data_IF_459676886228
#
_entry.id   IF_459676886228
#
_cell.length_a   1.000
_cell.length_b   1.000
_cell.length_c   1.000
_cell.angle_alpha   90.00
_cell.angle_beta   90.00
_cell.angle_gamma   90.00
#
_symmetry.space_group_name_H-M   'P 1'
#
loop_
_entity.id
_entity.type
_entity.pdbx_description
1 polymer ?
#
# COMPACT_ATOMS: atom_id res chain seq x y z
N UNK A 1 30.07 51.06 31.78
CA UNK A 1 30.71 50.43 31.30
C UNK A 1 30.91 49.75 31.98
N UNK A 2 31.07 48.34 32.08
CA UNK A 2 30.72 46.54 32.43
C UNK A 2 29.44 46.36 33.29
N UNK A 3 28.55 45.77 32.67
CA UNK A 3 28.03 44.40 32.37
C UNK A 3 28.49 43.87 33.92
N UNK A 4 27.32 42.72 34.43
CA UNK A 4 26.74 41.84 33.56
C UNK A 4 25.29 41.24 34.70
N UNK A 5 24.06 41.09 34.26
CA UNK A 5 23.02 40.13 34.54
C UNK A 5 22.90 40.03 35.81
N UNK A 6 21.67 40.08 36.73
CA UNK A 6 20.53 39.71 37.33
C UNK A 6 19.56 38.30 37.14
N UNK A 7 19.37 37.05 37.87
CA UNK A 7 18.37 37.59 38.50
C UNK A 7 17.81 36.41 39.43
N UNK A 8 17.97 36.28 40.66
CA UNK A 8 17.06 35.30 41.59
C UNK A 8 16.22 33.61 41.44
N UNK A 9 16.91 32.64 41.99
CA UNK A 9 16.79 32.32 43.37
C UNK A 9 14.96 32.52 44.02
N UNK A 10 14.46 30.88 44.21
CA UNK A 10 13.68 30.91 45.17
C UNK A 10 13.80 29.44 45.40
N UNK A 11 13.91 27.99 45.57
CA UNK A 11 14.26 27.75 47.20
C UNK A 11 13.21 26.98 47.94
N UNK A 12 13.82 25.68 48.35
CA UNK A 12 13.33 25.04 49.33
C UNK A 12 11.93 24.20 50.12
N UNK A 13 12.10 22.97 49.93
CA UNK A 13 11.96 22.08 50.90
C UNK A 13 11.07 21.98 52.06
N UNK A 14 10.56 20.39 52.41
CA UNK A 14 10.05 19.33 53.07
C UNK A 14 8.86 19.58 53.97
N UNK A 15 7.55 18.66 53.41
CA UNK A 15 7.68 18.23 54.51
C UNK A 15 6.43 16.92 54.33
N UNK A 16 6.51 15.51 54.48
CA UNK A 16 5.73 14.95 54.76
C UNK A 16 4.38 14.32 54.24
N UNK A 17 4.36 13.21 53.09
CA UNK A 17 3.36 12.34 53.50
C UNK A 17 1.94 12.47 53.45
N UNK A 18 1.22 11.41 52.60
CA UNK A 18 -0.33 11.16 52.95
C UNK A 18 -1.16 11.83 52.28
N UNK A 19 -2.05 11.48 50.82
CA UNK A 19 -2.87 10.33 50.44
C UNK A 19 -4.23 11.78 50.36
N UNK A 20 -4.65 10.76 48.70
CA UNK A 20 -5.70 11.35 48.39
C UNK A 20 -6.54 12.51 47.38
N UNK A 21 -6.86 12.05 46.47
CA UNK A 21 -7.63 12.28 45.08
C UNK A 21 -7.21 12.97 43.97
N UNK A 22 -6.80 12.44 42.91
CA UNK A 22 -7.11 12.91 41.81
C UNK A 22 -8.21 12.90 41.07
N UNK A 23 -9.29 13.46 41.11
CA UNK A 23 -10.10 13.88 40.33
C UNK A 23 -9.66 14.24 38.82
N UNK A 24 -9.72 13.17 37.75
CA UNK A 24 -9.42 13.97 36.65
C UNK A 24 -10.59 14.75 36.42
N UNK A 25 -10.27 15.96 35.69
CA UNK A 25 -11.45 17.22 35.18
C UNK A 25 -10.60 16.89 33.87
N UNK A 26 -11.63 16.33 32.83
CA UNK A 26 -11.91 16.59 31.39
C UNK A 26 -11.93 17.93 30.78
N UNK A 27 -10.83 18.83 30.40
CA UNK A 27 -11.24 19.87 29.60
C UNK A 27 -11.80 19.88 28.93
N UNK A 28 -13.07 20.27 28.19
CA UNK A 28 -13.65 19.94 26.42
C UNK A 28 -13.22 21.53 26.32
N UNK A 29 -12.70 21.21 24.73
CA UNK A 29 -12.40 22.46 23.89
C UNK A 29 -14.04 22.17 22.89
N UNK A 30 -14.65 23.85 23.39
CA UNK A 30 -15.69 23.58 22.01
C UNK A 30 -15.06 25.25 21.68
N UNK A 31 -15.43 25.32 20.38
CA UNK A 31 -15.67 26.62 19.61
C UNK A 31 -15.24 26.35 18.57
N UNK A 32 -16.43 25.64 17.29
CA UNK A 32 -16.66 26.01 16.20
C UNK A 32 -17.03 27.20 15.41
N UNK A 33 -15.87 27.96 14.74
CA UNK A 33 -16.38 29.39 14.15
C UNK A 33 -17.48 29.05 13.07
N UNK A 34 -18.38 29.44 12.94
CA UNK A 34 -19.31 29.47 11.72
C UNK A 34 -18.68 30.26 10.50
N UNK A 35 -18.07 28.95 9.86
CA UNK A 35 -17.67 29.51 8.06
C UNK A 35 -18.38 29.06 7.35
N UNK A 36 -19.23 29.66 6.34
CA UNK A 36 -19.67 29.06 5.31
C UNK A 36 -19.02 28.65 4.17
N UNK A 37 -19.60 27.35 3.85
CA UNK A 37 -18.77 26.33 3.06
C UNK A 37 -18.96 26.16 1.55
N UNK A 38 -18.94 26.13 0.49
CA UNK A 38 -19.42 25.79 -0.78
C UNK A 38 -18.27 24.71 -1.52
N UNK A 39 -19.23 23.66 -1.91
CA UNK A 39 -18.81 22.44 -2.77
C UNK A 39 -19.36 22.62 -3.79
N UNK A 40 -18.79 22.24 -4.93
CA UNK A 40 -19.40 22.09 -6.39
C UNK A 40 -18.51 20.98 -7.30
N UNK A 41 -19.67 20.67 -7.74
CA UNK A 41 -18.99 19.51 -8.84
C UNK A 41 -19.55 20.06 -10.11
N UNK A 42 -18.86 19.38 -11.08
CA UNK A 42 -19.19 19.25 -12.37
C UNK A 42 -19.46 17.70 -12.50
N UNK A 43 -20.46 17.37 -13.99
CA UNK A 43 -20.73 15.86 -14.48
C UNK A 43 -19.86 15.26 -15.06
N UNK A 44 -18.86 16.55 -15.84
CA UNK A 44 -17.47 15.87 -16.55
C UNK A 44 -16.40 16.97 -16.68
N UNK A 45 -15.65 16.25 -16.82
CA UNK A 45 -14.86 17.07 -17.23
C UNK A 45 -13.84 17.94 -18.23
N UNK A 46 -14.67 16.76 -19.51
CA UNK A 46 -14.26 16.76 -20.73
C UNK A 46 -15.94 16.33 -21.55
N UNK A 47 -15.97 17.17 -22.29
CA UNK A 47 -17.82 17.68 -23.03
C UNK A 47 -17.20 17.25 -24.38
N UNK A 48 -17.80 16.73 -25.68
CA UNK A 48 -18.36 17.03 -26.93
C UNK A 48 -19.71 17.67 -27.17
N UNK A 49 -18.95 18.57 -28.69
CA UNK A 49 -19.79 19.84 -28.84
C UNK A 49 -21.32 18.94 -28.34
N UNK A 50 -22.49 19.39 -27.70
CA UNK A 50 -23.95 18.95 -27.49
C UNK A 50 -24.26 18.19 -26.07
N UNK A 51 -22.99 17.79 -25.68
CA UNK A 51 -23.48 17.33 -24.45
C UNK A 51 -24.03 18.26 -22.96
N UNK A 52 -24.63 17.72 -21.97
CA UNK A 52 -25.02 18.79 -20.93
C UNK A 52 -24.38 18.91 -20.30
N UNK A 53 -23.72 20.34 -19.78
CA UNK A 53 -22.45 20.36 -18.92
C UNK A 53 -24.06 20.64 -17.45
N UNK A 54 -23.58 19.83 -16.69
CA UNK A 54 -24.34 20.13 -15.28
C UNK A 54 -23.38 20.29 -14.09
N UNK A 55 -23.57 21.16 -13.68
CA UNK A 55 -22.55 22.07 -12.33
C UNK A 55 -23.85 22.18 -11.39
N UNK A 56 -23.39 21.50 -10.69
CA UNK A 56 -24.12 21.36 -8.92
C UNK A 56 -23.02 21.60 -7.84
N UNK A 57 -24.14 21.91 -6.64
CA UNK A 57 -22.85 22.12 -5.59
C UNK A 57 -23.63 22.27 -4.43
N UNK A 58 -23.52 22.03 -2.98
CA UNK A 58 -23.58 22.51 -1.78
C UNK A 58 -23.43 23.39 -1.14
N UNK A 59 -24.32 24.37 -0.97
CA UNK A 59 -23.74 25.69 0.26
C UNK A 59 -24.43 25.68 1.56
N UNK A 60 -23.23 25.49 2.41
CA UNK A 60 -23.95 25.35 3.89
C UNK A 60 -23.41 27.17 4.34
N UNK A 61 -24.71 28.28 4.45
CA UNK A 61 -23.90 29.27 4.37
C UNK A 61 -25.38 29.90 4.73
N UNK A 62 -25.58 31.23 4.51
CA UNK A 62 -26.71 32.25 4.53
C UNK A 62 -26.71 32.65 2.74
N UNK A 63 -26.00 32.86 1.97
CA UNK A 63 -26.05 33.49 0.92
C UNK A 63 -27.54 32.51 -0.14
N UNK A 64 -28.62 33.49 -0.42
CA UNK A 64 -29.35 32.67 -0.67
C UNK A 64 -29.55 32.47 -2.41
N UNK A 65 -28.67 32.75 -3.20
CA UNK A 65 -27.84 32.54 -4.39
C UNK A 65 -26.23 32.06 -4.55
N UNK A 66 -25.97 31.85 -5.88
CA UNK A 66 -24.75 31.62 -6.02
C UNK A 66 -24.83 32.14 -7.48
N UNK A 67 -23.77 32.91 -7.92
CA UNK A 67 -23.15 33.39 -9.68
C UNK A 67 -22.45 32.20 -10.04
N UNK A 68 -22.91 32.25 -11.21
CA UNK A 68 -22.11 30.68 -12.04
C UNK A 68 -21.70 31.78 -13.47
N UNK A 69 -20.31 31.45 -13.22
CA UNK A 69 -19.52 32.47 -14.82
C UNK A 69 -18.80 31.40 -15.08
N UNK A 70 -19.18 31.50 -16.70
CA UNK A 70 -18.28 30.69 -17.06
C UNK A 70 -17.60 31.61 -18.42
N UNK A 71 -15.81 31.22 -18.36
CA UNK A 71 -14.63 31.78 -19.28
C UNK A 71 -14.44 31.46 -19.89
N UNK A 72 -13.30 31.30 -21.04
CA UNK A 72 -12.44 30.52 -21.77
C UNK A 72 -11.42 31.00 -21.00
N UNK A 73 -10.48 29.63 -20.69
CA UNK A 73 -9.45 29.53 -19.48
C UNK A 73 -8.30 30.64 -19.84
N UNK A 74 -7.75 31.02 -19.09
CA UNK A 74 -7.06 32.61 -19.16
C UNK A 74 -7.64 33.79 -19.73
N UNK A 75 -8.89 33.65 -20.50
CA UNK A 75 -9.71 35.03 -20.73
C UNK A 75 -10.16 35.46 -19.75
N UNK A 76 -10.53 36.89 -19.92
CA UNK A 76 -11.19 37.97 -18.82
C UNK A 76 -12.48 38.22 -18.93
N UNK A 77 -13.23 37.69 -19.91
CA UNK A 77 -14.70 37.67 -20.46
C UNK A 77 -15.56 36.71 -19.95
N UNK A 78 -16.43 37.14 -19.26
CA UNK A 78 -17.14 35.88 -18.59
C UNK A 78 -17.91 35.78 -20.41
N UNK A 79 -18.07 34.63 -21.05
CA UNK A 79 -19.35 34.24 -21.65
C UNK A 79 -20.43 34.10 -21.77
N UNK A 80 -20.58 33.32 -19.92
CA UNK A 80 -21.77 32.97 -19.35
C UNK A 80 -21.71 33.58 -17.99
N UNK A 81 -22.93 34.49 -17.31
CA UNK A 81 -22.83 35.03 -16.37
C UNK A 81 -24.42 34.81 -15.67
N UNK A 82 -24.82 33.94 -14.67
CA UNK A 82 -25.84 33.58 -14.01
C UNK A 82 -26.05 33.56 -12.61
N UNK A 83 -26.95 33.93 -12.07
CA UNK A 83 -27.28 33.65 -10.55
C UNK A 83 -28.58 32.85 -10.51
N UNK A 84 -27.89 31.53 -9.26
CA UNK A 84 -28.94 30.57 -9.45
C UNK A 84 -29.02 30.65 -8.33
N UNK A 85 -30.29 30.55 -7.72
CA UNK A 85 -31.07 30.50 -6.31
C UNK A 85 -30.55 28.90 -5.58
N UNK A 86 -30.43 29.09 -4.33
CA UNK A 86 -29.97 27.75 -3.72
C UNK A 86 -31.84 27.13 -2.71
N UNK A 87 -31.52 25.88 -2.90
CA UNK A 87 -32.79 25.33 -2.06
C UNK A 87 -32.30 24.17 -1.21
N UNK A 88 -32.52 24.10 -0.23
CA UNK A 88 -32.33 22.91 0.93
C UNK A 88 -30.95 23.50 0.62
N UNK A 89 -29.65 24.01 0.30
CA UNK A 89 -28.83 24.24 0.76
C UNK A 89 -28.11 23.60 -0.39
N UNK A 90 -28.84 23.28 -2.04
CA UNK A 90 -28.03 22.85 -2.77
C UNK A 90 -28.76 23.78 -4.27
N UNK A 91 -27.70 24.15 -5.25
CA UNK A 91 -27.91 24.69 -6.62
C UNK A 91 -27.97 23.51 -7.43
N UNK A 92 -28.34 23.98 -9.05
CA UNK A 92 -27.77 22.89 -10.06
C UNK A 92 -28.12 24.31 -11.44
N UNK A 93 -26.93 24.27 -12.02
CA UNK A 93 -27.09 24.76 -13.22
C UNK A 93 -26.43 24.21 -14.54
N UNK A 94 -27.32 24.33 -15.55
CA UNK A 94 -27.69 22.82 -16.52
C UNK A 94 -27.58 24.44 -18.23
N UNK A 95 -25.85 23.35 -18.87
CA UNK A 95 -26.24 24.00 -19.92
C UNK A 95 -25.47 22.83 -21.42
N UNK A 96 -26.09 22.93 -22.56
CA UNK A 96 -25.72 22.37 -23.77
C UNK A 96 -24.46 23.07 -24.13
N UNK A 97 -23.25 21.98 -24.11
CA UNK A 97 -21.94 22.47 -24.85
C UNK A 97 -22.22 23.34 -25.98
N UNK A 98 -23.36 22.75 -27.10
CA UNK A 98 -23.27 23.42 -28.19
C UNK A 98 -22.79 24.80 -28.36
N UNK A 99 -23.78 25.90 -27.01
CA UNK A 99 -23.75 26.72 -26.95
C UNK A 99 -21.75 26.92 -26.47
N UNK A 100 -21.03 26.60 -26.63
CA UNK A 100 -19.66 26.88 -26.00
C UNK A 100 -18.86 26.07 -27.41
N UNK A 101 -17.70 26.66 -27.46
CA UNK A 101 -16.77 26.19 -28.77
C UNK A 101 -15.51 25.54 -28.23
N UNK A 102 -15.07 24.94 -29.31
CA UNK A 102 -14.08 23.64 -28.81
C UNK A 102 -13.04 24.65 -27.66
N UNK A 103 -12.28 24.13 -26.85
CA UNK A 103 -11.34 24.84 -25.96
C UNK A 103 -11.62 24.47 -24.83
N UNK A 104 -10.80 25.25 -24.10
CA UNK A 104 -10.88 25.19 -22.64
C UNK A 104 -11.54 26.09 -21.54
N UNK A 105 -11.99 25.85 -20.63
CA UNK A 105 -13.10 26.84 -19.69
C UNK A 105 -12.58 26.73 -18.57
N UNK A 106 -12.79 27.79 -17.63
CA UNK A 106 -12.93 27.94 -16.36
C UNK A 106 -14.87 28.55 -15.99
N UNK A 107 -15.41 27.80 -14.82
CA UNK A 107 -16.39 28.23 -14.18
C UNK A 107 -16.25 28.52 -12.64
N UNK A 108 -16.55 29.39 -12.82
CA UNK A 108 -16.24 30.46 -11.02
C UNK A 108 -17.75 30.60 -10.22
N UNK A 109 -18.17 29.97 -9.55
CA UNK A 109 -18.93 29.82 -8.68
C UNK A 109 -18.63 31.03 -7.63
N UNK A 110 -19.55 31.72 -7.83
CA UNK A 110 -19.49 32.85 -6.31
C UNK A 110 -20.49 33.46 -5.70
N UNK A 111 -20.13 33.33 -4.22
CA UNK A 111 -21.67 33.58 -3.07
C UNK A 111 -21.77 35.25 -2.55
N UNK A 112 -22.56 35.36 -2.16
CA UNK A 112 -22.77 36.89 -1.53
C UNK A 112 -21.76 37.19 -0.72
N UNK A 113 -21.45 35.78 0.27
CA UNK A 113 -20.31 36.12 1.31
C UNK A 113 -18.83 36.32 0.33
N UNK A 114 -18.66 36.29 -0.87
CA UNK A 114 -17.68 36.35 -1.16
C UNK A 114 -16.52 34.91 -1.26
N UNK A 115 -17.27 33.71 -0.54
CA UNK A 115 -16.79 32.44 -0.94
C UNK A 115 -16.98 32.30 -2.52
N UNK A 116 -15.86 31.84 -3.18
CA UNK A 116 -15.83 31.26 -4.25
C UNK A 116 -15.24 29.92 -4.82
N UNK A 117 -15.55 29.03 -5.65
CA UNK A 117 -15.00 27.89 -6.35
C UNK A 117 -14.75 28.51 -7.46
N UNK A 118 -14.06 27.74 -8.54
CA UNK A 118 -13.33 27.48 -9.91
C UNK A 118 -13.22 26.30 -10.00
N UNK A 119 -13.55 25.79 -11.13
CA UNK A 119 -13.64 24.63 -12.13
C UNK A 119 -13.59 24.49 -12.95
N UNK A 120 -12.67 23.60 -13.80
CA UNK A 120 -12.00 23.90 -15.07
C UNK A 120 -12.71 22.82 -16.05
N UNK A 121 -13.26 22.45 -17.35
CA UNK A 121 -13.74 21.45 -18.01
C UNK A 121 -13.13 22.07 -19.55
N UNK A 122 -13.16 20.99 -20.17
CA UNK A 122 -12.58 20.76 -22.01
C UNK A 122 -14.19 20.92 -22.64
N UNK A 123 -14.37 21.03 -23.69
CA UNK A 123 -15.39 21.38 -25.03
C UNK A 123 -14.41 20.76 -26.33
N UNK A 124 -14.77 19.10 -27.03
CA UNK A 124 -14.05 18.63 -27.64
C UNK A 124 -14.68 18.95 -29.02
N UNK A 125 -14.00 19.10 -29.67
CA UNK A 125 -14.72 19.80 -31.18
C UNK A 125 -14.72 18.03 -31.93
N UNK A 126 -15.86 17.73 -32.96
CA UNK A 126 -16.71 16.52 -33.02
C UNK A 126 -15.95 16.47 -34.40
N UNK A 127 -14.66 16.33 -34.07
CA UNK A 127 -13.80 15.99 -35.74
C UNK A 127 -12.36 15.55 -35.11
N UNK A 128 -12.45 14.24 -35.18
CA UNK A 128 -11.23 13.65 -34.82
C UNK A 128 -10.70 13.13 -33.35
N UNK A 129 -11.79 12.56 -32.42
CA UNK A 129 -11.45 11.19 -32.10
C UNK A 129 -12.05 9.82 -32.67
N UNK A 130 -10.96 9.62 -34.08
CA UNK A 130 -10.49 8.49 -34.18
C UNK A 130 -10.36 8.08 -32.93
N UNK A 131 -11.21 6.77 -32.74
CA UNK A 131 -11.01 5.91 -32.00
C UNK A 131 -9.16 5.10 -32.31
N UNK A 132 -8.39 5.29 -31.33
CA UNK A 132 -7.08 4.52 -31.55
C UNK A 132 -7.60 2.83 -30.82
N UNK A 133 -8.44 2.41 -30.99
CA UNK A 133 -8.65 0.87 -30.44
C UNK A 133 -7.47 0.30 -32.09
N UNK A 134 -6.58 0.05 -31.50
CA UNK A 134 -5.86 -0.72 -32.54
C UNK A 134 -4.55 0.15 -33.39
N UNK A 135 -3.46 0.08 -32.34
CA UNK A 135 -1.96 -0.25 -32.78
C UNK A 135 -1.68 -0.83 -31.21
N UNK A 136 -2.04 -2.04 -31.27
CA UNK A 136 -1.34 -2.90 -30.19
C UNK A 136 0.25 -3.33 -31.07
N UNK A 137 0.87 -2.46 -30.74
CA UNK A 137 2.27 -3.02 -31.06
C UNK A 137 2.53 -4.16 -29.92
N UNK A 138 1.70 -5.36 -30.15
CA UNK A 138 1.62 -6.55 -29.22
C UNK A 138 3.33 -7.01 -29.24
N UNK A 139 4.45 -6.50 -28.31
CA UNK A 139 5.11 -7.42 -27.69
C UNK A 139 4.31 -8.40 -26.77
N UNK A 140 3.80 -9.52 -27.44
CA UNK A 140 3.20 -10.42 -26.93
C UNK A 140 3.77 -11.20 -25.61
N UNK A 141 4.97 -10.27 -24.65
CA UNK A 141 5.70 -10.59 -23.42
C UNK A 141 5.28 -9.67 -23.03
N UNK A 142 4.42 -7.92 -22.90
CA UNK A 142 4.16 -7.38 -21.78
C UNK A 142 2.51 -6.71 -22.05
N UNK A 143 2.41 -6.37 -20.75
CA UNK A 143 1.20 -5.93 -20.34
C UNK A 143 1.07 -4.37 -20.53
N UNK A 144 0.36 -4.01 -21.03
CA UNK A 144 0.32 -2.17 -21.22
C UNK A 144 -0.89 -1.39 -20.06
N UNK A 145 -0.43 -1.16 -19.20
CA UNK A 145 -1.46 -0.43 -18.78
C UNK A 145 -1.53 1.38 -18.27
N UNK A 146 -2.30 1.74 -18.84
CA UNK A 146 -2.75 3.30 -18.75
C UNK A 146 -3.45 3.77 -17.51
N UNK A 147 -3.05 4.80 -16.72
CA UNK A 147 -3.86 5.07 -15.41
C UNK A 147 -4.20 6.44 -15.76
N UNK A 148 -5.13 6.98 -15.40
CA UNK A 148 -5.35 8.23 -15.27
C UNK A 148 -6.26 9.03 -13.66
N UNK A 149 -5.62 9.88 -13.36
CA UNK A 149 -6.71 10.35 -12.03
C UNK A 149 -6.33 11.75 -11.41
N UNK A 150 -7.00 12.64 -10.71
CA UNK A 150 -7.01 13.69 -10.28
C UNK A 150 -6.26 14.20 -8.87
N UNK A 151 -5.36 14.64 -8.63
CA UNK A 151 -4.92 15.19 -7.47
C UNK A 151 -4.33 16.43 -7.60
N UNK A 152 -5.01 17.98 -6.59
CA UNK A 152 -4.34 18.77 -6.10
C UNK A 152 -5.04 19.78 -7.82
N UNK A 153 -6.32 19.66 -8.03
CA UNK A 153 -6.78 20.06 -9.19
C UNK A 153 -6.12 19.95 -10.39
N UNK A 154 -5.20 18.67 -10.88
CA UNK A 154 -4.56 18.41 -11.91
C UNK A 154 -5.08 16.97 -12.14
N UNK A 155 -4.91 17.00 -13.64
CA UNK A 155 -5.37 15.93 -14.18
C UNK A 155 -3.50 14.86 -14.48
N UNK A 156 -3.43 13.51 -14.06
CA UNK A 156 -2.59 12.87 -13.91
C UNK A 156 -2.61 11.43 -14.80
N UNK A 157 -1.64 11.35 -15.88
CA UNK A 157 -1.20 10.34 -16.42
C UNK A 157 -0.39 9.42 -16.44
N UNK A 158 -0.10 8.47 -15.82
CA UNK A 158 1.05 6.96 -16.24
C UNK A 158 0.39 6.00 -16.90
N UNK A 159 1.85 5.81 -17.66
CA UNK A 159 1.72 4.61 -18.69
C UNK A 159 2.55 3.94 -17.93
N UNK A 160 2.60 2.01 -18.06
CA UNK A 160 3.43 1.89 -17.18
C UNK A 160 3.24 0.23 -18.42
N UNK A 161 4.74 -0.54 -18.64
CA UNK A 161 4.53 -1.71 -19.18
C UNK A 161 5.38 -2.66 -18.18
N UNK A 162 4.42 -3.72 -17.83
CA UNK A 162 4.77 -5.04 -16.93
C UNK A 162 5.11 -5.97 -17.42
N UNK A 163 6.24 -7.08 -17.52
CA UNK A 163 6.14 -8.28 -18.16
C UNK A 163 5.48 -8.99 -17.88
N UNK A 164 4.65 -10.08 -18.52
CA UNK A 164 3.86 -11.06 -18.32
C UNK A 164 4.40 -12.01 -17.19
N UNK A 165 6.02 -11.97 -17.62
CA UNK A 165 6.79 -13.36 -17.03
C UNK A 165 6.61 -12.83 -15.20
N UNK A 166 6.75 -11.50 -15.01
CA UNK A 166 6.78 -10.89 -13.82
C UNK A 166 5.28 -11.07 -13.22
N UNK A 167 4.07 -10.79 -13.94
CA UNK A 167 3.08 -10.69 -13.65
C UNK A 167 2.99 -12.33 -12.79
N UNK A 168 3.08 -13.69 -13.91
CA UNK A 168 2.91 -15.08 -13.58
C UNK A 168 3.57 -15.32 -12.24
N UNK A 169 4.86 -14.88 -12.36
CA UNK A 169 5.84 -15.01 -10.90
C UNK A 169 4.54 -14.76 -9.77
N UNK A 170 4.09 -13.38 -9.86
CA UNK A 170 3.41 -13.42 -8.26
C UNK A 170 2.14 -13.91 -8.75
N UNK A 171 1.40 -14.44 -9.60
CA UNK A 171 0.49 -15.57 -9.63
C UNK A 171 0.41 -16.58 -9.49
N UNK A 172 2.53 -17.22 -9.43
CA UNK A 172 2.17 -18.55 -9.11
C UNK A 172 2.85 -18.96 -7.74
N UNK A 173 2.87 -17.05 -7.11
CA UNK A 173 3.43 -17.13 -5.56
C UNK A 173 2.60 -17.67 -4.67
N UNK A 174 2.56 -18.01 -3.18
CA UNK A 174 1.23 -18.31 -2.34
C UNK A 174 0.51 -17.33 -2.10
N UNK A 175 -0.84 -17.25 -2.02
CA UNK A 175 -1.70 -15.83 -1.56
C UNK A 175 -2.55 -16.14 -0.42
N UNK A 176 -1.41 -16.13 0.45
CA UNK A 176 -1.90 -17.02 1.76
C UNK A 176 -2.49 -15.71 3.18
N UNK A 177 -3.51 -15.07 2.95
CA UNK A 177 -4.41 -14.49 3.78
C UNK A 177 -3.80 -14.13 5.54
N UNK A 178 -3.27 -15.43 6.12
CA UNK A 178 -2.53 -15.88 7.37
C UNK A 178 -1.46 -15.30 7.23
N UNK A 179 -0.66 -15.33 6.23
CA UNK A 179 0.81 -14.09 5.98
C UNK A 179 0.49 -13.40 6.42
N UNK A 180 1.94 -12.32 6.87
CA UNK A 180 1.69 -10.80 7.07
C UNK A 180 1.57 -10.37 6.12
N UNK A 181 0.53 -9.60 5.57
CA UNK A 181 0.05 -8.32 4.50
C UNK A 181 1.41 -7.76 4.05
N UNK A 182 2.49 -7.18 5.50
CA UNK A 182 3.39 -6.38 4.68
C UNK A 182 4.76 -6.91 4.12
N UNK A 183 4.92 -8.41 3.93
CA UNK A 183 5.75 -8.76 3.15
C UNK A 183 5.08 -8.80 1.78
N UNK A 184 3.84 -8.76 1.48
CA UNK A 184 3.36 -9.04 -0.24
C UNK A 184 3.93 -6.96 -0.53
N UNK A 185 4.21 -6.19 0.33
CA UNK A 185 4.78 -4.90 -0.22
C UNK A 185 6.28 -5.01 -0.03
N UNK A 186 6.79 -5.97 -0.05
CA UNK A 186 8.53 -5.36 0.49
C UNK A 186 9.14 -6.59 -0.56
N UNK A 187 9.02 -6.72 -1.65
CA UNK A 187 9.30 -8.17 -2.98
C UNK A 187 10.31 -7.06 -3.27
N UNK A 188 11.82 -7.49 -3.62
CA UNK A 188 13.13 -7.26 -4.55
C UNK A 188 12.91 -6.79 -5.73
N UNK A 189 12.23 -7.77 -5.95
CA UNK A 189 12.06 -7.75 -7.37
C UNK A 189 10.64 -7.05 -8.03
N UNK A 190 10.00 -6.30 -7.12
CA UNK A 190 8.88 -5.64 -7.25
C UNK A 190 9.92 -4.19 -7.65
N UNK A 191 10.62 -3.73 -7.21
CA UNK A 191 11.59 -2.75 -7.55
C UNK A 191 11.99 -2.33 -8.99
N UNK A 192 12.44 -2.77 -9.54
CA UNK A 192 12.84 -2.98 -10.58
C UNK A 192 11.51 -2.97 -11.93
N UNK A 193 10.12 -3.00 -11.40
CA UNK A 193 9.50 -2.76 -12.38
C UNK A 193 8.94 -1.27 -11.66
N UNK A 194 8.72 -1.10 -10.49
CA UNK A 194 7.82 0.08 -9.84
C UNK A 194 8.91 1.23 -10.35
N UNK A 195 10.44 0.88 -10.54
CA UNK A 195 11.50 2.45 -10.62
C UNK A 195 11.01 3.17 -11.39
N UNK A 196 9.94 3.11 -12.66
CA UNK A 196 9.31 4.04 -13.45
C UNK A 196 8.38 5.00 -13.15
N UNK A 197 7.59 3.98 -12.01
CA UNK A 197 6.46 5.05 -11.80
C UNK A 197 7.12 5.60 -10.44
N UNK A 198 8.07 5.17 -9.67
CA UNK A 198 8.59 5.73 -8.66
C UNK A 198 8.90 7.00 -8.71
N UNK A 199 10.57 6.93 -10.39
CA UNK A 199 10.91 8.30 -10.96
C UNK A 199 9.52 9.33 -11.20
N UNK A 200 8.63 8.74 -11.80
CA UNK A 200 7.81 9.44 -12.28
C UNK A 200 6.68 10.24 -11.39
N UNK A 201 6.46 10.02 -9.96
CA UNK A 201 5.94 10.29 -8.86
C UNK A 201 6.82 11.70 -8.04
N UNK A 202 8.02 11.12 -7.91
CA UNK A 202 9.29 12.06 -7.66
C UNK A 202 9.43 13.25 -8.45
N UNK A 203 9.54 13.13 -9.50
CA UNK A 203 9.75 14.22 -10.88
C UNK A 203 8.55 15.26 -10.49
N UNK A 204 6.76 14.68 -10.52
CA UNK A 204 5.49 15.16 -10.47
C UNK A 204 5.84 16.19 -9.05
N UNK A 205 6.42 15.46 -7.97
CA UNK A 205 6.23 15.90 -6.38
C UNK A 205 6.89 17.03 -6.71
N UNK A 206 8.12 17.54 -7.00
CA UNK A 206 8.89 17.58 -6.95
C UNK A 206 8.90 19.65 -8.41
N UNK A 207 8.13 19.08 -9.33
CA UNK A 207 7.79 19.94 -10.25
C UNK A 207 6.36 20.57 -9.81
N UNK A 208 6.19 20.03 -8.82
CA UNK A 208 4.97 20.97 -7.83
C UNK A 208 4.81 21.34 -6.49
N UNK A 209 6.09 21.42 -5.87
CA UNK A 209 6.44 21.79 -4.61
C UNK A 209 5.94 21.17 -3.71
N UNK A 210 5.14 19.50 -3.88
CA UNK A 210 4.62 18.78 -2.96
C UNK A 210 5.61 18.76 -1.62
N UNK A 211 4.94 18.83 -0.56
CA UNK A 211 5.21 18.00 1.12
C UNK A 211 5.60 16.54 0.88
N UNK A 212 6.14 16.37 1.84
CA UNK A 212 6.10 14.74 2.13
C UNK A 212 4.81 13.93 2.32
N UNK A 213 3.81 14.94 2.85
CA UNK A 213 3.03 14.40 3.13
C UNK A 213 1.99 14.70 1.43
N UNK A 214 2.09 15.82 0.69
CA UNK A 214 1.33 15.82 -0.35
C UNK A 214 1.69 14.79 -1.49
N UNK A 215 3.05 14.39 -1.45
CA UNK A 215 3.64 13.25 -2.44
C UNK A 215 3.01 12.21 -1.80
N UNK A 216 2.77 12.19 -0.69
CA UNK A 216 2.22 10.34 -0.09
C UNK A 216 0.39 10.96 -0.42
N UNK A 217 -0.08 11.58 -0.15
CA UNK A 217 -1.36 12.03 -0.31
C UNK A 217 -1.50 11.44 -2.19
N UNK A 218 -0.70 12.63 -3.17
CA UNK A 218 -0.76 12.53 -4.08
C UNK A 218 -0.70 10.83 -4.60
N UNK A 219 0.49 9.82 -4.42
CA UNK A 219 0.45 8.26 -4.73
C UNK A 219 -0.78 7.37 -3.88
N UNK A 220 -0.90 8.56 -2.62
CA UNK A 220 -2.60 7.34 -2.27
C UNK A 220 -3.21 7.35 -3.56
N UNK A 221 -4.26 8.98 -3.86
CA UNK A 221 -4.93 9.58 -4.99
C UNK A 221 -4.60 8.30 -5.91
N UNK A 222 -3.59 8.24 -6.90
CA UNK A 222 -3.54 7.11 -7.61
C UNK A 222 -3.90 6.03 -7.57
N UNK A 223 -3.36 5.04 -6.23
CA UNK A 223 -4.39 3.92 -5.96
C UNK A 223 -5.84 3.96 -5.50
N UNK A 224 -6.29 5.17 -4.62
CA UNK A 224 -7.80 5.51 -4.59
C UNK A 224 -8.11 5.30 -6.28
N UNK A 225 -7.93 5.93 -7.20
CA UNK A 225 -8.32 5.76 -8.48
C UNK A 225 -8.16 4.40 -9.21
N UNK A 226 -7.84 3.26 -8.67
CA UNK A 226 -8.07 2.17 -9.21
C UNK A 226 -9.89 1.37 -8.64
N UNK A 227 -10.18 0.54 -9.74
CA UNK A 227 -11.38 -0.04 -9.38
C UNK A 227 -11.37 -0.71 -7.91
N UNK A 228 -12.44 -0.19 -7.52
CA UNK A 228 -12.69 -1.44 -6.07
C UNK A 228 -13.24 -2.68 -6.60
N UNK A 229 -12.89 -3.99 -6.65
CA UNK A 229 -12.72 -5.44 -6.75
C UNK A 229 -12.85 -6.50 -5.73
N UNK A 230 -13.75 -6.96 -5.53
CA UNK A 230 -13.63 -8.33 -4.35
C UNK A 230 -12.97 -9.39 -4.91
N UNK A 231 -12.04 -10.34 -4.07
CA UNK A 231 -11.62 -11.18 -4.39
C UNK A 231 -12.27 -12.23 -5.37
N UNK A 232 -13.85 -12.38 -4.67
CA UNK A 232 -14.89 -13.70 -5.29
C UNK A 232 -15.46 -13.26 -6.81
N UNK A 233 -15.43 -11.81 -6.96
CA UNK A 233 -15.67 -11.16 -8.64
C UNK A 233 -14.35 -11.85 -9.60
N UNK A 234 -13.27 -11.58 -8.63
CA UNK A 234 -12.05 -11.20 -9.92
C UNK A 234 -11.45 -12.58 -10.18
N UNK A 235 -11.23 -13.30 -8.93
CA UNK A 235 -10.35 -15.08 -8.96
C UNK A 235 -11.21 -15.82 -8.87
N UNK A 236 -12.21 -15.78 -8.42
CA UNK A 236 -13.52 -17.43 -7.75
C UNK A 236 -13.00 -17.39 -6.53
N UNK A 237 -12.07 -17.23 -5.81
CA UNK A 237 -11.60 -17.54 -4.30
C UNK A 237 -12.47 -16.03 -3.50
N UNK A 238 -12.48 -16.61 -2.47
CA UNK A 238 -12.87 -15.82 -1.27
C UNK A 238 -11.02 -15.11 -0.91
N UNK A 239 -11.02 -14.23 -0.73
CA UNK A 239 -9.61 -14.07 0.43
C UNK A 239 -8.33 -14.47 -0.88
N UNK A 240 -7.94 -13.68 -2.19
CA UNK A 240 -7.32 -13.36 -2.64
C UNK A 240 -5.71 -12.32 -2.22
N UNK A 241 -4.95 -12.26 -1.40
CA UNK A 241 -4.06 -11.10 -1.28
C UNK A 241 -3.25 -11.24 -2.40
N UNK A 242 -3.71 -9.63 -3.14
CA UNK A 242 -2.52 -9.56 -4.57
C UNK A 242 -1.02 -8.81 -4.24
N UNK A 243 -0.14 -9.01 -5.25
CA UNK A 243 1.29 -8.51 -4.85
C UNK A 243 0.92 -6.77 -5.97
N UNK A 244 1.32 -6.30 -5.28
CA UNK A 244 2.23 -4.60 -6.43
C UNK A 244 1.69 -4.52 -7.63
N UNK A 245 2.41 -5.91 -8.19
CA UNK A 245 2.53 -5.98 -9.81
C UNK A 245 1.10 -6.40 -10.59
N UNK A 246 0.20 -7.34 -9.77
CA UNK A 246 -0.89 -7.72 -9.78
C UNK A 246 -2.28 -6.63 -9.36
N UNK A 247 -2.27 -5.87 -8.69
CA UNK A 247 -2.85 -5.05 -8.33
C UNK A 247 -3.01 -3.97 -9.74
N UNK A 248 -1.70 -3.50 -9.99
CA UNK A 248 -1.58 -2.93 -11.27
C UNK A 248 -1.85 -3.33 -12.56
N UNK A 249 -1.67 -4.78 -12.47
CA UNK A 249 -1.92 -5.14 -14.20
C UNK A 249 -3.13 -5.35 -14.42
N UNK A 250 -4.13 -5.76 -13.22
CA UNK A 250 -5.53 -6.00 -12.90
C UNK A 250 -6.13 -4.56 -12.63
N UNK A 251 -5.97 -3.80 -12.38
CA UNK A 251 -6.19 -2.39 -12.39
C UNK A 251 -7.30 -2.39 -11.35
N UNK A 252 -6.90 -2.82 -10.10
CA UNK A 252 -7.77 -2.97 -9.07
C UNK A 252 -7.37 -3.91 -7.97
N UNK A 253 -8.54 -3.80 -6.90
CA UNK A 253 -8.28 -4.72 -5.76
C UNK A 253 -8.83 -4.31 -4.72
N UNK A 254 -8.94 -5.10 -3.50
CA UNK A 254 -10.18 -4.51 -2.23
C UNK A 254 -9.09 -4.05 -1.32
N UNK A 255 -9.20 -3.83 -0.09
CA UNK A 255 -8.50 -2.67 0.99
C UNK A 255 -7.32 -2.88 1.33
N UNK A 256 -6.86 -4.35 1.25
CA UNK A 256 -5.68 -4.92 1.13
C UNK A 256 -4.66 -4.79 0.23
N UNK A 257 -5.49 -4.83 -1.46
CA UNK A 257 -4.55 -5.19 -2.25
C UNK A 257 -4.12 -3.54 -2.51
N UNK A 258 -5.22 -2.24 -2.37
CA UNK A 258 -4.76 -1.17 -2.70
C UNK A 258 -3.76 -0.52 -1.53
N UNK A 259 -3.80 -1.14 -0.25
CA UNK A 259 -3.03 -0.62 0.75
C UNK A 259 -1.73 -1.27 0.71
N UNK A 260 -1.58 -2.69 0.26
CA UNK A 260 -0.09 -3.11 -0.14
C UNK A 260 0.48 -2.56 -1.26
N UNK A 261 -0.13 -2.17 -2.37
CA UNK A 261 0.12 -1.05 -3.11
C UNK A 261 0.82 0.04 -2.81
N UNK A 262 0.18 0.81 -2.03
CA UNK A 262 0.47 1.92 -1.41
C UNK A 262 1.40 2.32 -0.62
N UNK A 263 2.00 0.88 0.52
CA UNK A 263 2.79 0.77 1.04
C UNK A 263 4.08 0.46 0.17
N UNK A 264 3.76 -0.38 -0.98
CA UNK A 264 5.00 -0.71 -1.64
C UNK A 264 5.36 0.63 -2.52
N UNK A 265 4.58 1.55 -2.69
CA UNK A 265 4.85 2.42 -3.64
C UNK A 265 5.81 3.87 -2.54
N UNK A 266 5.02 3.93 -1.71
CA UNK A 266 5.83 4.94 -0.53
C UNK A 266 6.57 4.26 0.13
N UNK A 267 7.07 3.65 0.57
CA UNK A 267 8.28 2.25 0.79
C UNK A 267 9.50 2.46 0.09
N UNK A 268 9.07 2.60 -1.10
CA UNK A 268 10.61 2.85 -2.39
C UNK A 268 10.78 4.22 -2.57
N UNK A 269 9.81 5.27 -1.85
CA UNK A 269 10.29 6.28 -1.80
C UNK A 269 10.92 6.99 -0.57
N UNK A 270 11.68 5.91 0.49
CA UNK A 270 12.06 5.92 1.88
C UNK A 270 10.75 6.87 2.72
N UNK A 271 9.76 6.47 2.52
CA UNK A 271 8.80 6.66 3.54
C UNK A 271 8.88 5.59 4.94
N UNK A 272 8.64 6.57 5.90
CA UNK A 272 8.52 5.36 6.85
C UNK A 272 6.92 4.57 7.23
N UNK A 273 6.65 3.59 6.64
CA UNK A 273 5.02 3.46 6.61
C UNK A 273 4.97 2.17 7.28
N UNK A 274 3.78 2.07 7.88
CA UNK A 274 3.32 0.61 8.19
C UNK A 274 1.59 0.48 7.60
N UNK A 275 1.24 -0.97 7.56
CA UNK A 275 -0.41 -1.31 7.32
C UNK A 275 -0.88 -1.43 8.40
N UNK A 276 -1.85 -0.92 8.47
CA UNK A 276 -3.30 -0.51 9.47
C UNK A 276 -3.95 -1.82 9.40
N UNK A 277 -3.97 -2.33 10.03
CA UNK A 277 -4.99 -3.44 10.04
C UNK A 277 -6.22 -3.54 10.80
N UNK A 278 -7.50 -3.20 10.91
CA UNK A 278 -8.79 -3.26 10.79
C UNK A 278 -9.41 -4.71 11.14
N UNK A 279 -10.50 -4.53 11.97
CA UNK A 279 -11.09 -5.64 12.19
C UNK A 279 -11.98 -6.30 10.66
N UNK A 280 -12.29 -5.56 9.89
CA UNK A 280 -12.31 -5.73 8.16
C UNK A 280 -12.01 -4.96 7.52
N UNK A 281 -10.51 -4.38 7.53
CA UNK A 281 -10.63 -3.16 6.74
C UNK A 281 -8.77 -3.31 6.95
N UNK A 282 -8.14 -2.41 5.57
CA UNK A 282 -6.84 -2.43 5.97
C UNK A 282 -6.75 -0.99 5.42
N UNK A 283 -5.64 -0.30 5.93
CA UNK A 283 -5.09 1.30 5.82
C UNK A 283 -3.56 1.40 5.86
N UNK A 284 -3.01 2.10 5.36
CA UNK A 284 -1.54 2.66 5.96
C UNK A 284 -1.38 3.85 6.46
N UNK A 285 -0.04 3.81 7.08
CA UNK A 285 0.06 4.09 8.45
C UNK A 285 1.11 4.88 8.01
N UNK A 286 2.01 6.43 7.68
CA UNK A 286 2.97 7.12 7.06
C UNK A 286 3.18 7.79 8.80
N UNK A 287 4.46 8.14 8.72
CA UNK A 287 5.18 8.52 9.49
C UNK A 287 6.11 10.38 8.86
N UNK A 288 5.47 11.69 8.85
CA UNK A 288 5.66 12.66 8.37
C UNK A 288 6.89 13.57 8.98
N UNK A 289 6.86 13.45 10.20
CA UNK A 289 7.85 14.13 11.09
C UNK A 289 7.22 16.03 11.13
N UNK A 290 5.94 15.90 10.45
CA UNK A 290 4.86 17.18 10.49
C UNK A 290 3.86 17.09 11.37
N UNK A 291 3.43 18.27 12.23
CA UNK A 291 2.14 18.45 12.48
C UNK A 291 1.16 18.12 12.15
N UNK A 292 0.66 17.02 12.15
CA UNK A 292 -0.45 16.71 11.01
C UNK A 292 -1.37 16.29 12.29
N UNK A 293 -2.70 17.29 12.16
CA UNK A 293 -3.92 16.89 12.89
C UNK A 293 -4.50 15.71 12.25
N UNK A 294 -5.00 15.15 12.98
CA UNK A 294 -5.55 13.88 13.00
C UNK A 294 -5.26 12.58 13.67
N UNK A 295 -6.11 11.47 12.81
CA UNK A 295 -6.18 10.28 13.65
C UNK A 295 -4.64 9.32 12.96
N UNK A 296 -4.03 8.69 14.23
CA UNK A 296 -2.65 8.32 14.11
C UNK A 296 -2.66 6.97 14.98
N UNK A 297 -1.61 5.94 14.60
CA UNK A 297 -1.16 4.86 15.75
C UNK A 297 -0.17 5.27 16.39
N UNK A 298 0.46 4.78 17.47
CA UNK A 298 1.51 5.12 17.79
C UNK A 298 2.57 3.64 17.65
N UNK A 299 3.83 3.34 17.11
CA UNK A 299 4.26 2.51 16.87
C UNK A 299 5.88 2.68 16.92
N UNK A 300 6.82 1.73 18.10
CA UNK A 300 8.46 2.07 18.38
C UNK A 300 8.54 3.33 18.88
N UNK A 301 7.38 4.52 19.18
CA UNK A 301 7.60 5.53 19.84
C UNK A 301 7.45 6.27 18.29
N UNK A 302 6.86 6.86 17.32
CA UNK A 302 6.56 7.31 16.22
C UNK A 302 5.33 7.27 16.23
N UNK A 303 4.86 8.58 15.49
CA UNK A 303 2.94 8.39 15.38
C UNK A 303 3.40 8.09 13.16
N UNK A 304 2.19 7.43 13.70
CA UNK A 304 1.93 6.96 11.68
C UNK A 304 0.02 6.99 11.37
N UNK A 305 -0.07 8.54 10.68
CA UNK A 305 -1.24 8.65 10.44
C UNK A 305 -1.76 8.23 9.16
N UNK A 306 -2.63 8.18 9.70
CA UNK A 306 -4.22 6.93 9.07
C UNK A 306 -3.83 7.64 7.42
N UNK A 307 -3.86 7.11 6.74
CA UNK A 307 -4.39 7.24 5.14
C UNK A 307 -5.30 5.91 4.56
N UNK A 308 -6.52 6.18 4.02
CA UNK A 308 -7.58 5.66 3.46
C UNK A 308 -6.93 5.19 2.09
N UNK A 309 -7.18 4.41 1.76
CA UNK A 309 -6.56 4.07 0.42
C UNK A 309 -7.74 3.13 -0.70
N UNK A 310 -8.60 3.24 0.21
CA UNK A 310 -10.32 2.14 -0.61
C UNK A 310 -10.54 3.49 -1.70
N UNK A 311 -10.73 4.69 -0.88
CA UNK A 311 -12.42 5.70 -1.11
C UNK A 311 -10.94 6.96 -1.60
N UNK A 312 -11.81 7.62 -2.60
CA UNK A 312 -11.40 8.44 -3.15
C UNK A 312 -11.50 10.19 -1.75
N UNK A 313 -11.20 11.35 -2.00
CA UNK A 313 -11.05 11.99 -1.21
C UNK A 313 -10.66 11.85 0.30
N UNK A 314 -10.13 11.11 0.85
CA UNK A 314 -9.76 11.39 2.11
C UNK A 314 -8.42 12.06 2.29
N UNK A 315 -8.19 12.81 3.64
CA UNK A 315 -7.14 13.15 4.04
C UNK A 315 -6.32 12.49 5.02
N UNK A 316 -4.91 12.89 5.14
CA UNK A 316 -3.90 12.51 6.50
C UNK A 316 -4.59 12.83 7.23
N UNK A 317 -4.75 11.09 8.45
CA UNK A 317 -5.23 11.19 9.30
C UNK A 317 -7.14 11.29 9.37
N UNK A 318 -7.28 11.54 8.59
CA UNK A 318 -8.91 11.40 8.10
C UNK A 318 -9.47 9.70 8.67
N UNK A 319 -9.92 9.08 9.39
CA UNK A 319 -10.14 7.71 9.40
C UNK A 319 -11.95 7.56 9.20
N UNK A 320 -12.69 6.44 8.95
CA UNK A 320 -13.84 6.25 8.71
C UNK A 320 -14.60 6.16 9.88
N UNK A 321 -15.54 6.79 10.19
CA UNK A 321 -16.37 6.74 12.05
C UNK A 321 -16.47 4.92 12.46
N UNK A 322 -16.77 4.46 11.38
CA UNK A 322 -16.90 2.94 12.08
C UNK A 322 -15.49 2.43 12.59
N UNK A 323 -14.56 3.25 12.48
CA UNK A 323 -12.78 1.95 13.06
C UNK A 323 -12.34 3.11 14.08
N UNK A 324 -13.29 4.38 14.20
CA UNK A 324 -12.58 5.56 15.23
C UNK A 324 -12.45 4.11 16.70
N UNK A 325 -12.88 3.94 17.12
CA UNK A 325 -13.05 2.34 18.27
C UNK A 325 -12.43 1.44 18.19
N UNK A 326 -11.61 1.02 16.45
CA UNK A 326 -11.43 -0.27 16.45
C UNK A 326 -9.96 -0.61 16.98
N UNK A 327 -9.70 -1.80 17.43
CA UNK A 327 -8.03 -2.14 17.52
C UNK A 327 -8.01 -2.35 16.35
N UNK A 328 -6.35 -1.80 16.33
CA UNK A 328 -5.48 -1.68 15.06
C UNK A 328 -4.05 -2.46 15.28
N UNK A 329 -3.74 -3.38 14.42
CA UNK A 329 -3.07 -4.11 14.38
C UNK A 329 -2.03 -3.65 13.28
N UNK A 330 -0.63 -2.81 14.30
CA UNK A 330 0.08 -2.49 13.32
C UNK A 330 1.21 -3.44 12.85
N UNK A 331 1.20 -3.36 11.57
CA UNK A 331 2.38 -4.33 10.95
C UNK A 331 3.52 -3.41 9.68
N UNK A 332 4.69 -3.71 10.49
CA UNK A 332 5.79 -2.61 9.67
C UNK A 332 6.03 -3.07 9.00
N UNK A 333 6.74 -2.39 8.27
CA UNK A 333 7.52 -2.97 6.60
C UNK A 333 8.78 -3.31 6.56
N UNK A 334 8.94 -4.61 7.52
CA UNK A 334 10.21 -5.34 7.63
C UNK A 334 10.13 -6.48 6.89
N UNK A 335 11.43 -6.98 5.81
CA UNK A 335 11.34 -8.39 5.02
C UNK A 335 12.23 -9.14 5.83
N UNK A 336 11.12 -10.14 5.79
CA UNK A 336 11.10 -11.34 6.28
C UNK A 336 11.35 -12.58 5.41
N UNK A 337 12.43 -12.85 5.09
CA UNK A 337 12.55 -14.08 4.45
C UNK A 337 12.29 -15.31 4.55
N UNK A 338 11.57 -16.02 3.45
CA UNK A 338 10.60 -17.29 3.92
C UNK A 338 11.46 -18.38 2.94
N UNK A 339 12.48 -19.08 3.60
CA UNK A 339 12.91 -20.21 3.23
C UNK A 339 12.02 -21.54 3.12
N UNK A 340 12.09 -22.19 2.16
CA UNK A 340 11.46 -23.58 1.90
C UNK A 340 12.17 -24.50 1.71
N UNK A 341 12.16 -25.64 1.92
CA UNK A 341 12.61 -27.07 1.16
C UNK A 341 11.65 -27.73 0.82
N UNK A 342 11.84 -28.84 -0.12
CA UNK A 342 11.72 -30.15 -0.01
C UNK A 342 13.01 -30.92 -0.47
N UNK A 343 13.01 -32.73 -0.30
CA UNK A 343 14.03 -33.02 -0.28
C UNK A 343 13.32 -34.54 -1.00
N UNK A 344 14.44 -35.19 -1.32
CA UNK A 344 14.34 -37.04 -1.72
C UNK A 344 15.35 -37.41 -1.10
N UNK A 345 15.43 -39.22 -0.83
CA UNK A 345 16.52 -39.63 -0.42
C UNK A 345 16.59 -41.11 -1.11
N UNK A 346 17.70 -41.39 -1.23
CA UNK A 346 17.80 -42.55 -2.12
C UNK A 346 18.87 -43.88 -1.43
N UNK A 347 18.51 -44.88 -1.74
CA UNK A 347 19.47 -46.19 -1.08
C UNK A 347 20.27 -46.25 -2.33
N UNK A 348 21.63 -45.78 -2.04
CA UNK A 348 22.58 -45.84 -3.11
C UNK A 348 23.65 -46.90 -2.70
N UNK A 349 23.82 -47.51 -1.18
CA UNK A 349 24.72 -48.45 -1.03
C UNK A 349 24.36 -49.50 0.30
N UNK A 350 24.89 -50.66 0.36
CA UNK A 350 24.59 -50.63 1.81
C UNK A 350 26.21 -51.57 2.51
N UNK A 351 26.63 -51.98 4.13
CA UNK A 351 27.15 -53.03 4.21
C UNK A 351 26.94 -53.67 5.24
N UNK A 352 27.62 -54.38 5.98
CA UNK A 352 27.24 -55.46 6.91
C UNK A 352 26.24 -54.72 7.98
N UNK A 353 26.22 -53.47 8.57
CA UNK A 353 25.72 -52.88 9.63
C UNK A 353 25.02 -51.60 9.16
N UNK A 354 25.28 -51.31 8.10
CA UNK A 354 24.45 -49.96 7.23
C UNK A 354 24.14 -50.12 6.31
N UNK A 355 23.08 -48.92 6.07
CA UNK A 355 22.90 -48.50 4.70
C UNK A 355 23.09 -47.12 4.22
N UNK A 356 23.36 -46.64 3.03
CA UNK A 356 23.85 -45.60 2.66
C UNK A 356 22.36 -45.01 2.00
N UNK A 357 21.93 -43.89 2.13
CA UNK A 357 21.08 -42.62 1.84
C UNK A 357 22.05 -41.60 0.71
N UNK A 358 21.72 -41.17 -0.47
CA UNK A 358 21.90 -40.27 -1.01
C UNK A 358 20.51 -39.27 -0.67
N UNK A 359 20.50 -38.33 0.14
CA UNK A 359 19.68 -37.17 0.42
C UNK A 359 20.23 -35.95 -0.89
N UNK A 360 18.97 -35.54 -1.39
CA UNK A 360 18.87 -34.14 -2.27
C UNK A 360 17.66 -32.98 -1.89
N UNK A 361 18.14 -32.08 -1.43
CA UNK A 361 17.61 -31.17 -0.33
C UNK A 361 17.30 -29.99 -1.54
N UNK A 362 16.00 -29.08 -2.25
CA UNK A 362 16.30 -28.36 -2.78
C UNK A 362 15.79 -27.25 -1.60
N UNK A 363 16.51 -26.33 -1.99
CA UNK A 363 15.93 -25.15 -0.80
C UNK A 363 15.55 -24.12 -1.90
N UNK A 364 14.67 -22.63 -1.52
CA UNK A 364 14.08 -21.59 -2.23
C UNK A 364 14.19 -20.67 -1.11
N UNK A 365 14.07 -19.71 -1.11
CA UNK A 365 13.23 -18.61 -0.94
C UNK A 365 12.57 -17.54 -1.46
N UNK A 366 11.42 -18.10 -1.09
CA UNK A 366 10.15 -17.65 -1.41
C UNK A 366 9.67 -16.17 -1.27
N UNK A 367 9.80 -15.81 0.42
CA UNK A 367 10.28 -14.39 1.10
C UNK A 367 10.78 -13.22 0.30
N UNK A 368 10.59 -11.85 0.81
CA UNK A 368 11.25 -10.65 0.61
C UNK A 368 12.57 -10.87 1.39
N UNK A 369 13.43 -9.92 1.19
CA UNK A 369 14.90 -9.54 1.33
C UNK A 369 15.88 -10.83 1.42
N UNK A 370 16.83 -11.07 2.00
CA UNK A 370 17.84 -11.91 1.77
C UNK A 370 17.75 -12.27 3.12
N UNK A 371 17.94 -14.28 2.95
CA UNK A 371 18.51 -15.16 4.26
C UNK A 371 19.75 -15.24 4.42
N UNK A 372 20.02 -15.05 5.52
CA UNK A 372 21.53 -14.62 6.17
C UNK A 372 21.90 -15.61 6.88
N UNK A 373 22.98 -16.34 6.71
CA UNK A 373 23.72 -17.38 7.17
C UNK A 373 22.81 -18.70 7.36
N UNK A 374 22.01 -19.08 6.57
CA UNK A 374 21.50 -20.47 6.59
C UNK A 374 22.33 -21.63 6.69
N UNK A 375 21.68 -22.30 7.60
CA UNK A 375 22.18 -23.51 7.94
C UNK A 375 21.01 -24.74 7.91
N UNK A 376 21.92 -25.66 7.24
CA UNK A 376 20.94 -27.30 6.65
C UNK A 376 21.66 -28.38 7.72
N UNK A 377 20.90 -29.13 8.67
CA UNK A 377 21.44 -29.88 9.27
C UNK A 377 20.35 -31.15 8.82
N UNK A 378 20.64 -32.67 8.28
CA UNK A 378 20.86 -33.61 7.76
C UNK A 378 20.43 -34.76 8.93
N UNK A 379 19.60 -35.36 9.16
CA UNK A 379 20.11 -36.73 10.00
C UNK A 379 19.07 -37.61 9.92
N UNK A 380 19.67 -38.86 10.36
CA UNK A 380 18.50 -39.90 10.54
C UNK A 380 18.10 -40.24 12.39
N UNK A 381 16.67 -40.30 12.51
CA UNK A 381 16.15 -40.43 13.55
C UNK A 381 15.73 -41.80 14.35
N UNK A 382 16.22 -42.03 15.31
CA UNK A 382 15.73 -42.79 15.90
C UNK A 382 14.54 -43.60 16.29
N UNK A 383 13.85 -43.59 15.59
CA UNK A 383 12.19 -43.68 16.28
C UNK A 383 12.00 -44.14 17.44
N UNK A 384 12.25 -45.29 17.71
CA UNK A 384 12.24 -46.33 18.69
C UNK A 384 13.04 -45.69 20.16
N UNK A 385 14.09 -45.09 19.82
CA UNK A 385 14.94 -44.55 21.02
C UNK A 385 14.12 -43.18 21.40
N UNK A 386 13.25 -42.36 20.60
CA UNK A 386 12.33 -41.15 20.87
C UNK A 386 13.18 -40.06 19.89
N UNK A 387 12.34 -39.05 19.46
CA UNK A 387 12.59 -38.15 18.77
C UNK A 387 14.00 -37.12 18.46
N UNK A 388 14.15 -36.97 19.71
CA UNK A 388 15.28 -36.75 20.09
C UNK A 388 16.62 -37.19 19.50
N UNK A 389 16.53 -38.77 19.32
CA UNK A 389 17.71 -39.17 19.31
C UNK A 389 18.10 -39.06 17.34
N UNK A 390 18.96 -38.96 17.38
CA UNK A 390 19.93 -38.59 15.87
C UNK A 390 21.22 -40.19 15.94
N UNK A 391 21.38 -40.48 14.79
CA UNK A 391 21.88 -41.58 14.76
C UNK A 391 23.00 -40.72 14.10
N UNK A 392 24.93 -40.45 14.27
CA UNK A 392 25.79 -39.68 13.62
C UNK A 392 26.40 -41.11 12.83
N UNK A 393 27.25 -40.61 11.52
CA UNK A 393 27.22 -38.92 11.93
C UNK A 393 26.07 -38.31 10.80
N UNK A 394 25.53 -37.18 11.73
CA UNK A 394 24.70 -36.15 10.92
C UNK A 394 25.35 -35.75 10.18
N UNK A 395 24.84 -34.54 9.16
CA UNK A 395 25.82 -33.90 8.15
C UNK A 395 25.04 -32.17 8.91
N UNK A 396 25.92 -31.43 8.87
CA UNK A 396 25.68 -29.80 9.23
C UNK A 396 26.41 -28.85 8.14
N UNK A 397 25.64 -28.08 7.36
CA UNK A 397 26.26 -27.18 6.24
C UNK A 397 26.23 -25.67 6.67
N UNK A 398 27.22 -24.87 6.57
CA UNK A 398 26.68 -23.71 6.46
C UNK A 398 26.38 -23.52 4.68
N UNK A 399 25.61 -22.22 4.84
CA UNK A 399 25.11 -22.23 3.24
C UNK A 399 25.28 -20.71 2.99
N UNK A 400 25.51 -20.41 1.78
CA UNK A 400 24.99 -18.84 1.28
C UNK A 400 23.62 -18.24 1.85
N UNK A 401 24.15 -16.82 1.43
CA UNK A 401 22.92 -16.23 1.79
C UNK A 401 22.61 -16.24 0.40
N UNK A 402 20.68 -16.09 0.86
CA UNK A 402 19.94 -16.30 -0.34
C UNK A 402 19.06 -15.00 -0.69
N UNK A 403 19.29 -14.25 -1.62
CA UNK A 403 18.24 -13.32 -1.98
C UNK A 403 16.96 -13.98 -2.62
N UNK A 404 15.55 -12.99 -2.25
CA UNK A 404 14.73 -13.21 -3.08
C UNK A 404 14.76 -13.96 -4.40
N UNK A 405 13.77 -15.15 -4.22
CA UNK A 405 13.54 -16.15 -5.42
C UNK A 405 15.17 -17.02 -5.86
N UNK A 406 16.06 -16.84 -5.36
CA UNK A 406 17.44 -17.79 -4.85
C UNK A 406 16.91 -19.23 -4.61
N UNK A 407 17.64 -19.71 -5.55
CA UNK A 407 17.45 -21.64 -5.03
C UNK A 407 18.63 -22.36 -4.92
N UNK A 408 18.31 -23.39 -4.15
CA UNK A 408 20.05 -24.10 -4.48
C UNK A 408 19.44 -25.83 -3.94
N UNK A 409 20.41 -26.85 -4.85
CA UNK A 409 20.27 -27.85 -4.56
C UNK A 409 21.84 -28.47 -3.90
N UNK A 410 21.25 -29.26 -2.77
CA UNK A 410 21.79 -29.76 -1.79
C UNK A 410 22.21 -31.47 -1.80
N UNK A 411 22.92 -32.08 -2.19
CA UNK A 411 23.23 -33.54 -1.82
C UNK A 411 24.44 -33.70 -1.36
N UNK A 412 24.07 -35.34 -0.44
CA UNK A 412 24.69 -35.06 0.79
C UNK A 412 24.74 -37.08 0.96
N UNK A 413 25.35 -37.77 2.03
CA UNK A 413 25.07 -39.01 2.51
C UNK A 413 25.05 -39.21 3.52
N UNK A 414 23.99 -39.80 3.96
CA UNK A 414 23.59 -40.32 5.07
C UNK A 414 24.24 -41.59 5.30
N UNK A 415 24.55 -42.11 7.12
CA UNK A 415 24.72 -43.40 7.16
C UNK A 415 23.72 -43.68 8.11
N UNK A 416 23.03 -45.12 7.70
CA UNK A 416 22.07 -45.62 9.18
C UNK A 416 22.52 -47.11 9.20
N UNK A 417 22.33 -46.84 10.69
CA UNK A 417 22.43 -48.55 10.66
C UNK A 417 21.22 -49.55 9.77
N UNK A 418 21.08 -50.80 9.99
CA UNK A 418 20.56 -51.83 9.34
C UNK A 418 19.32 -52.36 10.37
N UNK A 419 18.15 -52.50 9.61
CA UNK A 419 16.94 -53.25 10.45
C UNK A 419 16.60 -52.60 11.60
N UNK A 420 16.42 -51.00 11.40
CA UNK A 420 15.87 -50.10 12.33
C UNK A 420 15.06 -49.01 11.68
N UNK A 421 14.08 -48.74 12.69
CA UNK A 421 13.02 -48.13 12.21
C UNK A 421 13.20 -46.28 12.53
N UNK A 422 13.57 -45.59 11.43
CA UNK A 422 14.33 -44.54 10.74
C UNK A 422 12.99 -43.38 9.90
N UNK A 423 13.19 -42.08 10.64
CA UNK A 423 12.94 -41.52 9.49
C UNK A 423 14.16 -40.19 9.03
N UNK A 424 14.42 -39.68 7.60
CA UNK A 424 14.93 -38.32 7.62
C UNK A 424 14.67 -37.22 8.14
N UNK A 425 15.10 -36.39 8.59
CA UNK A 425 14.58 -34.91 9.59
C UNK A 425 16.03 -34.30 8.71
N UNK A 426 15.12 -33.14 7.76
CA UNK A 426 15.96 -32.06 7.52
C UNK A 426 15.26 -30.81 8.44
N UNK A 427 16.71 -29.85 8.62
CA UNK A 427 15.87 -28.82 9.77
C UNK A 427 16.69 -27.41 9.29
N UNK A 428 15.95 -26.42 9.08
CA UNK A 428 16.49 -25.47 8.01
C UNK A 428 16.66 -24.10 9.24
N UNK A 429 17.30 -23.33 9.57
CA UNK A 429 17.39 -22.10 10.58
C UNK A 429 19.01 -21.18 9.91
N UNK A 430 18.68 -20.05 10.66
CA UNK A 430 19.74 -18.80 9.74
C UNK A 430 19.00 -17.55 10.63
N UNK A 431 19.69 -16.40 10.69
CA UNK A 431 19.48 -15.43 11.62
C UNK A 431 18.65 -14.00 11.40
N UNK A 432 17.86 -14.45 10.32
CA UNK A 432 16.60 -13.85 10.17
C UNK A 432 15.21 -14.21 9.40
N UNK A 433 15.21 -15.63 9.48
CA UNK A 433 13.88 -16.24 9.41
C UNK A 433 13.39 -17.35 9.96
N UNK A 434 12.39 -17.84 10.06
CA UNK A 434 11.87 -19.06 10.79
C UNK A 434 12.49 -20.27 10.63
N UNK A 435 12.99 -20.76 11.60
CA UNK A 435 13.45 -22.18 11.19
C UNK A 435 12.05 -23.30 11.28
N UNK A 436 12.27 -24.07 10.12
CA UNK A 436 11.98 -24.99 10.03
C UNK A 436 12.30 -26.74 9.64
N UNK A 437 11.19 -27.67 9.60
CA UNK A 437 11.91 -28.70 9.36
C UNK A 437 11.05 -29.30 8.46
N UNK A 438 11.53 -30.40 7.82
CA UNK A 438 11.12 -31.84 6.96
C UNK A 438 11.15 -32.79 7.07
N UNK A 439 10.00 -33.77 7.18
CA UNK A 439 10.71 -35.14 7.54
C UNK A 439 9.80 -36.06 6.22
N UNK A 440 10.89 -37.34 6.28
CA UNK A 440 10.39 -38.41 5.68
C UNK A 440 9.63 -39.29 6.45
N UNK A 441 8.57 -39.71 5.87
CA UNK A 441 7.85 -41.03 6.43
C UNK A 441 8.71 -41.79 7.04
N UNK A 442 8.63 -42.70 8.29
CA UNK A 442 9.09 -43.52 9.09
C UNK A 442 9.25 -45.09 7.98
N UNK A 443 10.66 -45.45 7.95
CA UNK A 443 10.62 -46.38 7.30
C UNK A 443 11.68 -47.53 7.95
N UNK A 444 12.08 -48.92 7.74
CA UNK A 444 12.96 -49.43 8.25
C UNK A 444 14.45 -49.59 6.79
N UNK A 445 15.53 -49.53 7.66
CA UNK A 445 17.07 -49.46 7.22
C UNK A 445 17.04 -51.11 6.40
#
# INVERSE_FOLDING_TARGET
MKKIVFLTVILFIMLSGCIDDFKILSEEFNSLKKSETLNVTINSETFETGDELTIAGILIGKSPEVNVKISKYGGSEDIISKNISISNSVFEFKIDTESLEAGEYSVKITTESGIYKILNFKVLNNENYLINSGYESQNENYYFKNYSWSYDNKKWHLEISIPKSAYEYYKNKPHNREDNYAQYALSDYDKSYLDSMIYNFEKASIENEYSKCDEALFISSFVQSLDYTTDSETTGFDEYPRYPLETLVDMGGDCEDKSVLTAALLNELDYDVVLIELSDHMAVGISCNEDIYGSYYEYNGKQYYYIETTDENWFIGEIPEKYLEDNAIIRPLIQIPRMIMNFSAERTAYSGNYVYYEVTCNLENLGPGTAKNPKINIAAVAVEEGENYIWKPDVSLDLENYEEGDSAVITTSLKIPRNILTKIRCTVYGDNFKSFEVSSEEFNT
#
